data_IF_556218573211
#
_entry.id   IF_556218573211
#
_cell.length_a   1.000
_cell.length_b   1.000
_cell.length_c   1.000
_cell.angle_alpha   90.00
_cell.angle_beta   90.00
_cell.angle_gamma   90.00
#
_symmetry.space_group_name_H-M   'P 1'
#
loop_
_entity.id
_entity.type
_entity.pdbx_description
1 polymer ?
#
# COMPACT_ATOMS: atom_id res chain seq x y z
N UNK A 1 11.02 -6.45 -7.37
CA UNK A 1 10.14 -5.12 -7.09
C UNK A 1 9.55 -4.85 -5.87
N UNK A 2 9.34 -6.13 -5.69
CA UNK A 2 9.15 -5.76 -3.68
C UNK A 2 9.00 -4.89 -2.83
N UNK A 3 10.72 -4.63 -2.44
CA UNK A 3 11.39 -3.47 -1.99
C UNK A 3 10.93 -1.89 -2.28
N UNK A 4 10.75 -1.47 -3.18
CA UNK A 4 10.38 -0.25 -3.82
C UNK A 4 8.64 -0.31 -2.91
N UNK A 5 8.02 -1.07 -3.10
CA UNK A 5 6.47 -1.15 -3.24
C UNK A 5 6.13 -1.06 -1.40
N UNK A 6 7.17 -1.93 -0.93
CA UNK A 6 7.01 -2.22 0.87
C UNK A 6 7.68 -1.25 1.40
N UNK A 7 8.90 -0.39 0.47
CA UNK A 7 9.10 1.55 1.27
C UNK A 7 8.17 2.40 1.23
N UNK A 8 7.34 1.91 -0.35
CA UNK A 8 6.15 2.72 -0.09
C UNK A 8 5.07 2.69 0.72
N UNK A 9 4.40 1.64 0.69
CA UNK A 9 3.23 1.51 1.90
C UNK A 9 4.04 1.66 3.17
N UNK A 10 5.47 1.16 3.68
CA UNK A 10 5.47 1.29 4.87
C UNK A 10 6.03 3.14 5.37
N UNK A 11 5.91 4.20 4.15
CA UNK A 11 6.23 5.63 4.43
C UNK A 11 4.20 5.48 5.26
N UNK A 12 3.96 5.42 4.95
CA UNK A 12 2.55 5.62 5.54
C UNK A 12 2.86 5.57 7.66
N UNK A 13 3.10 4.33 7.47
CA UNK A 13 3.42 4.36 8.98
C UNK A 13 4.24 5.11 9.55
N UNK A 14 5.73 5.27 9.04
CA UNK A 14 6.41 5.54 9.20
C UNK A 14 6.51 7.26 9.44
N UNK A 15 5.72 7.71 8.60
CA UNK A 15 5.43 9.29 8.75
C UNK A 15 4.34 9.27 9.95
N UNK A 16 3.50 8.44 10.69
CA UNK A 16 2.11 8.03 11.61
C UNK A 16 1.32 8.26 11.21
N UNK A 17 0.73 8.17 9.83
CA UNK A 17 -0.87 8.75 9.22
C UNK A 17 -1.26 7.35 9.97
N UNK A 18 -1.11 6.38 9.63
CA UNK A 18 -1.69 4.81 9.99
C UNK A 18 -0.91 3.70 10.70
N UNK A 19 -1.26 2.67 11.63
CA UNK A 19 -0.90 2.20 12.21
C UNK A 19 -0.36 0.51 11.39
N UNK A 20 -1.20 0.54 10.39
CA UNK A 20 -0.53 -0.61 9.36
C UNK A 20 -0.69 -0.44 8.57
N UNK A 21 0.05 -0.32 6.63
CA UNK A 21 0.30 -0.30 5.43
C UNK A 21 -1.40 -0.22 4.55
N UNK A 22 -1.68 -1.27 5.17
CA UNK A 22 -3.47 -1.67 5.02
C UNK A 22 -4.37 0.07 5.32
N UNK A 23 -4.25 -0.13 6.47
CA UNK A 23 -5.30 0.83 6.86
C UNK A 23 -5.54 1.94 6.12
N UNK A 24 -4.42 2.49 5.19
CA UNK A 24 -4.35 3.41 4.33
C UNK A 24 -5.29 3.49 3.03
N UNK A 25 -6.37 4.56 3.02
CA UNK A 25 -7.62 4.36 2.19
C UNK A 25 -7.14 4.60 0.72
N UNK A 26 -5.92 5.66 0.59
CA UNK A 26 -5.62 5.95 -0.82
C UNK A 26 -4.51 5.32 -0.85
N UNK A 27 -3.85 3.77 -0.37
CA UNK A 27 -2.82 2.51 -0.66
C UNK A 27 -2.81 1.64 -1.29
N UNK A 28 -2.01 1.15 -2.43
CA UNK A 28 -2.38 -0.29 -2.81
C UNK A 28 -2.06 -1.33 -1.64
N UNK A 29 -1.43 -0.82 -0.61
CA UNK A 29 -1.21 -2.05 0.38
C UNK A 29 -2.44 -2.66 0.54
N UNK A 30 -3.63 -2.13 0.44
CA UNK A 30 -4.60 -3.40 1.06
C UNK A 30 -5.55 -4.24 -0.27
N UNK A 31 -4.94 -3.92 -1.23
CA UNK A 31 -5.43 -5.02 -2.41
C UNK A 31 -4.12 -6.06 -2.10
N UNK A 32 -2.82 -5.62 -1.77
CA UNK A 32 -1.71 -6.60 -1.59
C UNK A 32 -1.91 -7.39 -0.15
N UNK A 33 -2.81 -6.83 0.13
CA UNK A 33 -2.87 -8.13 1.34
C UNK A 33 -4.31 -8.88 1.41
N UNK A 34 -4.91 -8.46 0.34
CA UNK A 34 -5.98 -9.78 0.21
C UNK A 34 -7.28 -8.94 0.50
N UNK A 35 -7.27 -7.55 0.72
CA UNK A 35 -8.48 -7.01 0.58
C UNK A 35 -8.31 -6.52 -0.63
N UNK A 36 -9.90 -5.75 -0.95
CA UNK A 36 -10.24 -4.48 -2.12
C UNK A 36 -9.68 -3.21 -2.19
N UNK A 37 -8.58 -2.50 -2.04
CA UNK A 37 -8.41 -1.06 -2.15
C UNK A 37 -9.13 -0.41 -3.28
N UNK A 38 -9.00 1.24 -3.08
CA UNK A 38 -9.75 2.31 -3.95
C UNK A 38 -9.08 2.64 -4.84
N UNK A 39 -8.22 2.44 -5.04
CA UNK A 39 -7.24 2.20 -6.40
C UNK A 39 -6.86 1.68 -7.09
N UNK A 40 -6.95 1.26 -8.67
CA UNK A 40 -7.37 0.23 -9.58
C UNK A 40 -5.28 -0.20 -9.65
N UNK A 41 -4.81 -1.04 -9.50
CA UNK A 41 -3.73 -1.38 -9.83
C UNK A 41 -3.54 -1.43 -11.32
N UNK A 42 -2.69 -1.01 -12.19
CA UNK A 42 -2.42 -1.81 -13.86
C UNK A 42 -1.12 -2.29 -13.54
N UNK A 43 -0.93 -3.67 -13.95
CA UNK A 43 0.52 -3.92 -14.42
C UNK A 43 0.63 -3.51 -15.62
N UNK A 44 1.84 -3.11 -16.12
CA UNK A 44 2.37 -2.47 -17.49
C UNK A 44 3.56 -3.74 -17.94
N UNK A 45 3.54 -4.02 -18.69
CA UNK A 45 4.44 -5.45 -18.99
C UNK A 45 5.21 -5.08 -20.04
#
# INVERSE_FOLDING_TARGET
MDQKLDYLHQNLVTAGWVDEPEHYLYSSARDYAGGKGLIDIILMI
#
